data_IF_003388216524
#
_entry.id   IF_003388216524
#
_cell.length_a   1.000
_cell.length_b   1.000
_cell.length_c   1.000
_cell.angle_alpha   90.00
_cell.angle_beta   90.00
_cell.angle_gamma   90.00
#
_symmetry.space_group_name_H-M   'P 1'
#
loop_
_entity.id
_entity.type
_entity.pdbx_description
1 polymer ?
#
# COMPACT_ATOMS: atom_id res chain seq x y z
N UNK A 1 -23.60 23.76 9.93
CA UNK A 1 -25.19 23.04 9.27
C UNK A 1 -25.22 23.43 7.89
N UNK A 2 -24.63 22.40 6.88
CA UNK A 2 -24.73 22.77 5.18
C UNK A 2 -26.33 22.76 4.77
N UNK A 3 -26.24 23.24 3.64
CA UNK A 3 -27.76 23.13 2.94
C UNK A 3 -28.05 21.35 2.79
N UNK A 4 -29.46 21.30 3.05
CA UNK A 4 -29.47 19.68 2.90
C UNK A 4 -30.23 19.49 1.39
N UNK A 5 -29.61 18.58 0.42
CA UNK A 5 -30.55 18.52 -0.56
C UNK A 5 -31.31 16.75 -0.48
N UNK A 6 -31.70 16.80 -1.24
CA UNK A 6 -32.51 15.55 -1.62
C UNK A 6 -32.11 15.05 -2.41
N UNK A 7 -31.99 13.19 -2.32
CA UNK A 7 -31.42 12.47 -3.28
C UNK A 7 -32.56 11.69 -3.56
N UNK A 8 -33.48 11.48 -3.16
CA UNK A 8 -34.30 10.55 -3.67
C UNK A 8 -36.00 11.03 -2.41
N UNK A 9 -36.85 10.66 -3.26
CA UNK A 9 -38.40 10.44 -2.63
C UNK A 9 -38.79 8.91 -2.53
N UNK A 10 -39.34 8.49 -1.51
CA UNK A 10 -40.00 7.23 -1.57
C UNK A 10 -41.30 7.42 -1.15
N UNK A 11 -41.98 6.56 -2.02
CA UNK A 11 -43.87 6.86 -2.08
C UNK A 11 -44.36 5.73 -0.70
N UNK A 12 -43.61 4.52 -1.32
CA UNK A 12 -44.38 3.05 -0.47
C UNK A 12 -43.43 2.90 0.93
N UNK A 13 -44.16 3.21 1.90
CA UNK A 13 -43.69 3.17 3.30
C UNK A 13 -43.54 1.64 3.68
N UNK A 14 -43.45 0.64 2.74
CA UNK A 14 -42.58 -0.35 3.23
C UNK A 14 -41.17 -0.32 2.87
N UNK A 15 -40.61 0.39 2.27
CA UNK A 15 -39.29 0.66 1.41
C UNK A 15 -38.72 1.26 2.78
N UNK A 16 -37.49 0.75 3.14
CA UNK A 16 -37.27 0.67 4.21
C UNK A 16 -34.86 0.99 3.96
N UNK A 17 -35.17 1.08 2.65
CA UNK A 17 -33.62 1.11 2.26
C UNK A 17 -33.66 1.96 0.82
N UNK A 18 -32.28 2.70 0.91
CA UNK A 18 -32.39 2.80 -0.80
C UNK A 18 -30.88 2.87 -0.84
N UNK A 19 -30.20 2.50 -2.02
CA UNK A 19 -29.21 2.81 -2.55
C UNK A 19 -28.17 3.66 -2.85
N UNK A 20 -27.43 4.20 -3.51
CA UNK A 20 -26.62 5.23 -3.70
C UNK A 20 -25.42 4.45 -4.11
N UNK A 21 -25.39 4.50 -5.82
CA UNK A 21 -24.53 3.77 -6.97
C UNK A 21 -23.56 4.78 -7.10
N UNK A 22 -23.43 7.03 -7.64
CA UNK A 22 -22.39 7.29 -7.14
C UNK A 22 -22.08 8.15 -6.00
N UNK A 23 -21.22 7.36 -5.70
CA UNK A 23 -20.70 8.13 -4.58
C UNK A 23 -19.06 7.87 -4.31
N UNK A 24 -18.44 8.82 -3.65
CA UNK A 24 -16.96 8.84 -3.40
C UNK A 24 -17.19 8.36 -1.59
N UNK A 25 -16.40 7.83 -1.61
CA UNK A 25 -16.04 6.64 -0.49
C UNK A 25 -14.94 7.76 0.98
N UNK A 26 -14.49 8.35 0.29
CA UNK A 26 -13.10 9.11 0.49
C UNK A 26 -13.63 10.49 0.92
N UNK A 27 -15.23 11.26 0.88
CA UNK A 27 -16.19 12.51 1.08
C UNK A 27 -16.82 12.10 2.66
N UNK A 28 -16.86 12.28 3.27
CA UNK A 28 -18.15 12.02 4.25
C UNK A 28 -19.04 12.87 4.02
N UNK A 29 -19.85 12.20 3.99
CA UNK A 29 -21.84 12.41 3.52
C UNK A 29 -22.28 12.24 4.83
N UNK A 30 -23.20 13.21 5.00
CA UNK A 30 -24.73 13.12 6.26
C UNK A 30 -25.90 12.42 5.34
N UNK A 31 -26.52 11.50 5.74
CA UNK A 31 -27.73 11.46 5.24
C UNK A 31 -29.01 11.46 6.56
N UNK A 32 -30.06 11.86 6.11
CA UNK A 32 -31.37 11.90 6.81
C UNK A 32 -32.22 11.36 6.03
N UNK A 33 -33.62 11.00 6.90
CA UNK A 33 -34.67 10.95 6.64
C UNK A 33 -36.01 11.50 7.15
N UNK A 34 -36.60 11.99 5.70
CA UNK A 34 -37.71 13.21 6.45
C UNK A 34 -38.96 12.53 6.12
N UNK A 35 -39.78 12.50 6.66
CA UNK A 35 -41.10 11.63 6.66
C UNK A 35 -42.11 12.75 6.49
N UNK A 36 -43.00 12.66 5.28
CA UNK A 36 -43.98 14.09 5.06
C UNK A 36 -45.47 13.05 5.67
N UNK A 37 -46.32 13.12 6.27
CA UNK A 37 -47.64 12.72 5.94
C UNK A 37 -48.54 13.45 5.23
N UNK A 38 -49.88 12.91 4.69
CA UNK A 38 -50.93 13.59 3.91
C UNK A 38 -51.45 15.08 4.00
N UNK A 39 -51.59 15.73 5.50
CA UNK A 39 -50.96 16.75 5.32
C UNK A 39 -50.16 17.90 5.02
N UNK A 40 -49.14 17.16 4.91
CA UNK A 40 -47.94 18.14 4.97
C UNK A 40 -46.84 18.52 5.63
N UNK A 41 -47.55 17.96 6.30
CA UNK A 41 -46.33 18.33 8.17
C UNK A 41 -45.50 16.96 7.69
N UNK A 42 -44.43 17.89 8.25
CA UNK A 42 -42.80 17.17 7.59
C UNK A 42 -41.82 16.38 9.55
N UNK A 43 -40.95 15.23 9.33
CA UNK A 43 -40.52 15.60 10.25
C UNK A 43 -39.62 14.72 10.21
N UNK A 44 -37.93 15.53 10.32
CA UNK A 44 -36.60 14.67 9.65
C UNK A 44 -35.83 14.11 11.54
N UNK A 45 -35.45 12.55 11.13
CA UNK A 45 -34.95 11.84 11.90
C UNK A 45 -33.24 12.08 12.06
N UNK A 46 -32.98 11.54 12.91
CA UNK A 46 -31.22 11.47 13.32
C UNK A 46 -30.29 11.45 12.32
N UNK A 47 -29.67 12.52 11.68
CA UNK A 47 -28.64 12.03 10.92
C UNK A 47 -27.99 10.81 10.87
N UNK A 48 -27.39 10.33 9.52
CA UNK A 48 -25.78 9.15 9.97
C UNK A 48 -24.62 9.60 8.81
N UNK A 49 -23.71 9.62 9.22
CA UNK A 49 -23.09 9.51 8.32
C UNK A 49 -21.78 8.47 7.63
N UNK A 50 -21.21 8.33 6.42
CA UNK A 50 -20.91 7.41 6.15
C UNK A 50 -19.10 6.94 6.16
N UNK A 51 -19.00 6.31 7.00
CA UNK A 51 -17.32 5.82 7.34
C UNK A 51 -16.79 5.94 6.30
N UNK A 52 -15.40 7.08 6.41
CA UNK A 52 -14.71 7.83 5.37
C UNK A 52 -13.66 5.75 4.90
N UNK A 53 -13.53 5.75 3.82
CA UNK A 53 -12.36 4.72 3.59
C UNK A 53 -11.55 5.50 3.28
N UNK A 54 -10.53 4.31 4.64
CA UNK A 54 -9.26 4.42 5.18
C UNK A 54 -8.14 4.12 4.13
N UNK A 55 -7.14 4.50 4.07
CA UNK A 55 -6.01 4.18 3.68
C UNK A 55 -5.94 2.97 3.71
N UNK A 56 -4.99 2.00 2.44
CA UNK A 56 -4.24 0.31 2.53
C UNK A 56 -3.76 0.42 3.84
N UNK A 57 -3.93 -1.21 4.04
CA UNK A 57 -2.49 -1.15 5.10
C UNK A 57 -0.95 -1.06 4.21
N UNK A 58 -0.20 -0.27 4.86
CA UNK A 58 0.98 -0.29 4.58
C UNK A 58 1.73 -1.81 3.93
N UNK A 59 2.51 -1.63 3.25
CA UNK A 59 3.55 -2.97 3.16
C UNK A 59 5.06 -2.84 3.46
N UNK A 60 5.73 -2.91 3.50
CA UNK A 60 6.75 -3.00 4.24
C UNK A 60 7.73 -3.94 3.27
N UNK A 61 9.22 -3.29 3.40
CA UNK A 61 10.18 -3.98 2.28
C UNK A 61 10.96 -4.72 3.77
N UNK A 62 11.02 -6.18 3.66
CA UNK A 62 11.34 -6.95 4.64
C UNK A 62 13.35 -7.13 4.04
N UNK A 63 13.60 -7.19 2.39
CA UNK A 63 14.79 -7.96 1.99
C UNK A 63 15.01 -7.04 1.46
N UNK A 64 16.46 -6.81 0.93
CA UNK A 64 17.36 -6.00 -0.40
C UNK A 64 18.46 -6.99 -0.05
N UNK A 65 18.56 -8.01 -1.28
CA UNK A 65 19.71 -9.28 -1.20
C UNK A 65 20.05 -8.51 -2.24
N UNK A 66 21.51 -9.17 -3.45
CA UNK A 66 22.63 -9.01 -4.21
C UNK A 66 23.28 -9.80 -3.99
N UNK A 67 23.70 -10.17 -5.66
CA UNK A 67 24.40 -11.37 -5.82
C UNK A 67 25.19 -10.75 -7.57
N UNK A 68 25.59 -11.63 -8.38
CA UNK A 68 26.78 -10.87 -8.85
C UNK A 68 25.45 -10.65 -10.57
N UNK A 69 24.81 -11.50 -10.68
CA UNK A 69 23.49 -11.15 -11.84
C UNK A 69 22.79 -10.01 -11.07
N UNK A 70 21.54 -10.10 -10.30
CA UNK A 70 20.64 -9.35 -10.03
C UNK A 70 20.33 -8.70 -8.41
N UNK A 71 19.48 -7.42 -8.01
CA UNK A 71 19.19 -7.34 -6.70
C UNK A 71 17.70 -7.74 -6.90
N UNK A 72 17.28 -8.48 -5.55
CA UNK A 72 15.54 -8.68 -5.34
C UNK A 72 15.64 -7.85 -3.74
N UNK A 73 14.59 -7.66 -4.20
CA UNK A 73 13.58 -6.97 -3.42
C UNK A 73 12.61 -7.64 -3.22
N UNK A 74 12.47 -7.82 -1.98
CA UNK A 74 11.14 -8.82 -1.37
C UNK A 74 10.21 -7.86 -0.12
N UNK A 75 8.99 -8.24 -0.06
CA UNK A 75 8.00 -7.13 0.46
C UNK A 75 7.05 -8.06 0.78
N UNK A 76 6.23 -7.41 2.34
CA UNK A 76 5.41 -8.43 2.46
C UNK A 76 3.94 -8.37 1.93
N UNK A 77 3.72 -9.34 1.49
CA UNK A 77 2.04 -9.47 1.20
C UNK A 77 1.20 -8.79 1.83
N UNK A 78 0.38 -8.05 0.73
CA UNK A 78 -0.84 -7.26 1.19
C UNK A 78 -1.69 -7.89 1.89
N UNK A 79 -2.45 -7.42 3.47
CA UNK A 79 -3.51 -7.90 3.98
C UNK A 79 -4.70 -7.09 3.66
N UNK A 80 -5.54 -7.56 3.32
CA UNK A 80 -6.75 -6.57 2.83
C UNK A 80 -7.67 -6.22 4.72
N UNK A 81 -8.05 -4.90 4.70
CA UNK A 81 -8.71 -4.42 6.05
C UNK A 81 -10.11 -4.90 6.12
N UNK A 82 -10.39 -6.30 6.55
CA UNK A 82 -11.50 -6.79 6.59
C UNK A 82 -12.53 -5.84 7.41
N UNK A 83 -12.40 -5.68 7.75
CA UNK A 83 -13.46 -4.38 9.14
C UNK A 83 -14.09 -3.10 7.52
N UNK A 84 -12.97 -2.93 6.86
CA UNK A 84 -13.13 -1.76 5.69
C UNK A 84 -14.05 -2.81 4.71
N UNK A 85 -13.69 -3.80 4.30
CA UNK A 85 -13.95 -4.63 3.49
C UNK A 85 -15.84 -5.03 3.72
N UNK A 86 -15.87 -5.34 4.84
CA UNK A 86 -17.09 -5.56 5.71
C UNK A 86 -18.51 -4.73 5.92
N UNK A 87 -17.73 -3.09 5.75
CA UNK A 87 -18.82 -2.48 6.20
C UNK A 87 -19.04 -2.03 4.86
N UNK A 88 -18.43 -2.10 3.16
CA UNK A 88 -19.03 -2.05 2.23
C UNK A 88 -19.98 -3.29 1.79
N UNK A 89 -19.82 -4.53 2.21
CA UNK A 89 -20.19 -5.66 1.59
C UNK A 89 -22.11 -5.48 2.37
N UNK A 90 -21.92 -4.92 3.84
CA UNK A 90 -23.34 -4.91 4.35
C UNK A 90 -24.21 -3.44 3.58
N UNK A 91 -23.69 -2.57 2.62
CA UNK A 91 -24.21 -1.42 1.94
C UNK A 91 -24.44 -1.74 0.89
N UNK A 92 -23.62 -2.33 0.14
CA UNK A 92 -24.09 -3.04 -0.68
C UNK A 92 -23.83 -4.48 -1.89
N UNK A 93 -24.54 -5.17 -1.10
CA UNK A 93 -24.59 -6.58 -0.99
C UNK A 93 -23.54 -6.68 -2.12
N UNK A 94 -22.43 -6.77 -2.17
CA UNK A 94 -21.09 -7.14 -2.53
C UNK A 94 -20.54 -8.10 -1.63
N UNK A 95 -19.35 -9.57 -2.48
CA UNK A 95 -19.01 -10.29 -1.56
C UNK A 95 -17.68 -10.14 -2.19
N UNK A 96 -17.07 -8.54 -2.12
CA UNK A 96 -15.96 -8.46 -2.30
C UNK A 96 -14.88 -8.91 -0.95
N UNK A 97 -14.16 -10.11 -1.06
CA UNK A 97 -13.19 -10.43 -0.11
C UNK A 97 -11.81 -9.59 0.05
N UNK A 98 -11.58 -8.90 -1.14
CA UNK A 98 -9.95 -8.07 -1.30
C UNK A 98 -10.24 -7.01 -1.98
N UNK A 99 -9.48 -5.80 -1.71
CA UNK A 99 -9.43 -4.56 -2.38
C UNK A 99 -8.11 -4.38 -3.02
N UNK A 100 -7.37 -4.89 -3.02
CA UNK A 100 -6.02 -5.20 -3.61
C UNK A 100 -5.57 -4.74 -4.95
N UNK A 101 -4.90 -3.20 -6.00
CA UNK A 101 -5.24 -3.37 -6.96
C UNK A 101 -3.57 -3.58 -7.47
N UNK A 102 -2.73 -2.51 -6.60
CA UNK A 102 -1.42 -3.04 -7.06
C UNK A 102 -0.19 -2.74 -6.09
N UNK A 103 0.90 -3.38 -6.12
CA UNK A 103 2.25 -3.07 -5.63
C UNK A 103 2.93 -1.82 -6.90
N UNK A 104 3.23 -1.15 -6.11
CA UNK A 104 4.36 -0.12 -6.92
C UNK A 104 5.71 -0.48 -6.23
N UNK A 105 6.85 -0.81 -6.62
CA UNK A 105 8.05 -0.51 -6.16
C UNK A 105 8.75 0.60 -6.46
N UNK A 106 8.87 1.42 -5.39
CA UNK A 106 9.55 2.91 -5.30
C UNK A 106 11.21 2.70 -5.09
N UNK A 107 11.97 3.65 -5.99
CA UNK A 107 13.53 3.48 -6.06
C UNK A 107 13.84 4.91 -5.36
N UNK A 108 15.11 5.41 -4.66
CA UNK A 108 15.68 6.77 -4.17
C UNK A 108 17.13 6.34 -3.87
N UNK A 109 18.12 7.42 -3.98
CA UNK A 109 19.69 7.29 -3.37
C UNK A 109 19.76 7.31 -2.42
N UNK A 110 17.99 8.21 -1.67
CA UNK A 110 18.84 8.51 -0.03
C UNK A 110 17.19 8.10 0.61
N UNK A 111 17.41 7.56 1.94
CA UNK A 111 16.02 7.45 2.46
C UNK A 111 14.79 8.26 2.33
N UNK A 112 15.03 9.62 2.32
CA UNK A 112 14.03 10.78 2.56
C UNK A 112 14.02 11.23 0.97
N UNK A 113 14.90 10.91 0.14
CA UNK A 113 14.84 11.25 -1.04
C UNK A 113 13.61 11.65 -1.72
N UNK A 114 13.30 12.14 -2.91
CA UNK A 114 12.55 11.41 -3.72
C UNK A 114 12.23 10.19 -4.61
N UNK A 115 11.44 9.50 -4.69
CA UNK A 115 11.01 7.99 -4.91
C UNK A 115 10.39 8.07 -6.15
N UNK A 116 11.08 6.99 -6.93
CA UNK A 116 11.16 6.61 -8.50
C UNK A 116 10.22 5.68 -8.71
N UNK A 117 9.56 5.59 -9.62
CA UNK A 117 8.61 3.83 -9.86
C UNK A 117 9.74 3.31 -10.55
N UNK A 118 10.15 2.07 -9.75
CA UNK A 118 10.63 0.76 -10.79
C UNK A 118 9.79 0.11 -11.78
N UNK A 119 8.63 -0.20 -11.07
CA UNK A 119 7.47 -1.15 -11.85
C UNK A 119 6.21 -0.95 -10.81
N UNK A 120 5.20 -1.78 -11.65
CA UNK A 120 3.72 -1.87 -10.54
C UNK A 120 3.59 -3.49 -10.96
N UNK A 121 2.80 -4.01 -9.89
CA UNK A 121 2.57 -5.28 -10.09
C UNK A 121 1.03 -5.62 -9.53
N UNK A 122 0.60 -5.92 -9.95
CA UNK A 122 -0.93 -6.34 -9.97
C UNK A 122 -1.52 -7.61 -9.68
N UNK A 123 -0.15 -8.22 -9.50
CA UNK A 123 -0.24 -9.49 -8.74
C UNK A 123 0.17 -9.71 -7.25
N UNK A 124 -1.55 -9.57 -6.00
CA UNK A 124 -0.81 -9.89 -5.26
C UNK A 124 -0.10 -10.92 -4.12
N UNK A 125 -0.30 -11.78 -5.01
CA UNK A 125 0.85 -12.57 -4.50
C UNK A 125 2.53 -12.82 -4.60
N UNK A 126 2.64 -11.79 -5.67
CA UNK A 126 3.77 -11.63 -6.12
C UNK A 126 4.39 -10.26 -4.95
N UNK A 127 5.50 -11.43 -4.55
CA UNK A 127 6.12 -10.14 -3.28
C UNK A 127 7.53 -9.93 -3.34
N UNK A 128 7.86 -10.45 -4.70
CA UNK A 128 9.63 -9.64 -4.93
C UNK A 128 9.64 -9.26 -6.41
N UNK A 129 10.92 -8.62 -6.73
CA UNK A 129 11.21 -7.95 -7.74
C UNK A 129 12.70 -8.04 -8.05
N UNK A 130 13.15 -8.50 -8.78
CA UNK A 130 15.00 -8.32 -9.10
C UNK A 130 15.02 -7.50 -10.27
N UNK A 131 16.09 -6.82 -9.91
CA UNK A 131 16.91 -5.64 -10.61
C UNK A 131 18.09 -6.23 -11.25
N UNK A 132 18.17 -5.80 -12.62
CA UNK A 132 19.43 -7.07 -13.64
C UNK A 132 20.26 -5.93 -13.67
N UNK A 133 20.08 -4.27 -13.64
CA UNK A 133 20.92 -3.34 -14.08
C UNK A 133 20.59 -2.62 -12.51
N UNK A 134 21.98 -2.93 -11.42
CA UNK A 134 21.62 -2.09 -10.37
C UNK A 134 23.64 -2.13 -10.23
N UNK A 135 24.40 -0.82 -9.24
CA UNK A 135 25.69 -1.07 -8.72
C UNK A 135 25.31 -1.26 -7.25
N UNK A 136 26.18 -2.09 -6.84
CA UNK A 136 26.17 -2.61 -5.36
C UNK A 136 26.86 -1.83 -4.37
N UNK A 137 27.96 -0.70 -5.26
CA UNK A 137 28.97 0.76 -4.66
C UNK A 137 28.32 1.43 -4.12
N UNK A 138 26.45 1.33 -4.54
CA UNK A 138 25.50 2.84 -4.42
C UNK A 138 24.58 2.47 -3.62
N UNK A 139 24.64 3.32 -2.41
CA UNK A 139 23.13 2.99 -1.58
C UNK A 139 22.19 3.41 -2.88
N UNK A 140 21.00 2.35 -2.24
CA UNK A 140 19.90 2.70 -2.90
C UNK A 140 18.96 2.20 -1.83
N UNK A 141 17.46 3.32 -1.60
CA UNK A 141 16.47 3.06 -1.14
C UNK A 141 14.84 2.38 -1.32
N UNK A 142 14.58 1.36 -1.11
CA UNK A 142 13.56 0.76 -1.92
C UNK A 142 11.51 0.78 -0.65
N UNK A 143 10.97 1.30 -1.25
CA UNK A 143 9.91 1.35 -0.85
C UNK A 143 8.60 0.55 -1.46
N UNK A 144 7.56 0.14 -0.78
CA UNK A 144 6.21 -0.14 -1.58
C UNK A 144 5.17 0.37 -0.97
N UNK A 145 4.98 1.46 -2.24
CA UNK A 145 3.23 1.73 -2.90
C UNK A 145 2.20 0.48 -2.67
N UNK A 146 1.48 0.57 -2.16
CA UNK A 146 0.32 -0.45 -2.41
C UNK A 146 -0.51 0.88 -2.68
N UNK A 147 -1.67 0.44 -3.76
CA UNK A 147 -3.23 1.11 -4.17
C UNK A 147 -4.20 0.11 -3.62
N UNK A 148 -5.55 0.72 -3.87
CA UNK A 148 -6.60 0.11 -3.41
C UNK A 148 -7.40 -0.27 -4.52
N UNK A 149 -8.74 -0.66 -4.56
CA UNK A 149 -9.70 -0.83 -5.22
C UNK A 149 -10.23 1.24 -5.82
N UNK A 150 -10.46 1.61 -4.88
CA UNK A 150 -10.82 3.02 -4.25
C UNK A 150 -9.64 3.96 -4.82
N UNK A 151 -8.91 3.34 -5.40
CA UNK A 151 -7.78 4.53 -5.97
C UNK A 151 -6.71 5.26 -4.51
N UNK A 152 -6.87 4.88 -2.91
CA UNK A 152 -6.41 5.00 -2.13
C UNK A 152 -5.07 4.39 -1.92
N UNK A 153 -4.08 5.21 -1.57
CA UNK A 153 -2.77 4.51 -1.37
C UNK A 153 -2.24 4.64 -0.19
N UNK A 154 -1.12 3.57 0.49
CA UNK A 154 -0.05 3.93 1.29
C UNK A 154 1.22 3.25 0.87
N UNK A 155 2.15 3.79 1.87
CA UNK A 155 3.94 3.29 1.48
C UNK A 155 4.32 3.21 2.80
N UNK A 156 4.63 1.82 2.69
CA UNK A 156 5.41 1.27 4.07
C UNK A 156 6.85 1.83 4.27
N UNK A 157 7.15 0.97 5.22
CA UNK A 157 8.71 1.82 5.44
C UNK A 157 9.73 0.64 4.69
N UNK A 158 10.78 1.52 4.18
CA UNK A 158 11.80 1.18 3.00
C UNK A 158 12.87 0.38 4.22
N UNK A 159 14.06 0.24 3.40
CA UNK A 159 14.66 -0.54 3.70
C UNK A 159 16.06 -0.50 2.24
N UNK A 160 17.00 -0.57 2.54
CA UNK A 160 18.40 -0.29 1.89
C UNK A 160 19.35 -1.37 1.20
N UNK A 161 19.66 -1.60 0.25
CA UNK A 161 20.69 -2.47 0.27
C UNK A 161 21.97 -2.25 1.26
N UNK A 162 22.66 -3.41 1.31
CA UNK A 162 24.09 -2.91 2.04
C UNK A 162 25.20 -2.52 1.38
N UNK A 163 25.75 -1.62 0.82
CA UNK A 163 27.21 -1.37 0.02
C UNK A 163 28.19 -2.42 0.28
N UNK A 164 28.56 -2.69 -0.70
CA UNK A 164 29.63 -4.09 -1.33
C UNK A 164 30.76 -2.90 -0.86
N UNK A 165 31.30 -3.90 0.68
CA UNK A 165 32.95 -2.71 1.14
C UNK A 165 33.53 -3.91 0.48
N UNK A 166 35.09 -2.58 -0.34
CA UNK A 166 36.00 -3.62 -0.66
C UNK A 166 36.72 -5.10 0.04
N UNK A 167 37.15 -5.57 -0.36
CA UNK A 167 37.57 -6.93 -0.07
C UNK A 167 38.54 -6.38 1.26
N UNK A 168 38.16 -7.33 2.69
CA UNK A 168 39.61 -7.10 3.32
C UNK A 168 41.04 -7.36 3.27
N UNK A 169 41.87 -6.37 3.18
CA UNK A 169 43.44 -6.61 3.10
C UNK A 169 44.11 -7.24 3.48
N UNK A 170 44.67 -8.40 2.40
CA UNK A 170 45.18 -9.83 3.11
C UNK A 170 46.60 -9.01 3.65
N UNK A 171 46.53 -9.42 4.75
CA UNK A 171 48.15 -8.72 5.85
C UNK A 171 48.99 -10.32 5.36
N UNK A 172 50.28 -9.71 5.18
CA UNK A 172 51.37 -10.44 4.66
C UNK A 172 52.04 -11.22 6.10
N UNK A 173 52.28 -12.12 6.60
CA UNK A 173 52.99 -12.36 7.60
C UNK A 173 54.41 -12.45 7.00
N UNK A 174 55.33 -12.33 8.13
CA UNK A 174 57.26 -12.58 7.74
C UNK A 174 57.65 -13.61 6.69
N UNK A 175 58.38 -13.00 5.84
CA UNK A 175 58.59 -13.80 4.82
C UNK A 175 59.66 -14.90 6.03
N UNK A 176 59.34 -16.16 5.58
CA UNK A 176 60.07 -17.41 6.43
C UNK A 176 61.42 -17.56 5.09
N UNK A 177 62.29 -17.88 5.41
CA UNK A 177 63.35 -18.01 4.55
C UNK A 177 63.96 -20.39 4.90
N UNK A 178 64.09 -20.70 3.95
CA UNK A 178 64.39 -22.26 4.08
C UNK A 178 64.95 -22.65 3.19
N UNK A 179 66.65 -22.85 3.66
CA UNK A 179 67.49 -22.73 2.89
C UNK A 179 67.11 -22.07 1.46
N UNK A 180 67.30 -22.96 -0.01
CA UNK A 180 66.79 -22.18 -1.20
C UNK A 180 65.40 -21.47 -1.95
N UNK A 181 64.84 -21.59 -0.66
CA UNK A 181 63.24 -21.15 -0.96
C UNK A 181 63.09 -19.82 0.54
N UNK A 182 62.12 -19.28 -0.11
CA UNK A 182 61.39 -18.49 0.78
C UNK A 182 59.79 -18.61 0.90
N UNK A 183 59.01 -18.39 1.82
CA UNK A 183 57.62 -18.49 1.74
C UNK A 183 56.84 -17.18 2.21
N UNK A 184 55.86 -17.11 1.32
CA UNK A 184 54.95 -15.53 2.04
C UNK A 184 53.70 -16.25 1.91
N UNK A 185 53.20 -16.36 2.87
CA UNK A 185 52.14 -16.41 3.61
C UNK A 185 50.88 -15.14 4.18
#
# INVERSE_FOLDING_TARGET
SGDKTSVTTITNKSTTSHSITEFNPNIENWYWVEVSDTLGQTSIGTGMTNSLNNQPTPVDVVSVIYDLESMTITWDEYVPNMGRINQMNQNTRSTVTNDFVSYELLQSDIENGTYTSVIVITSQSTISHSLTEYDPLVENWFKVKVTDFWGLNSTGSGMTNEINNPPIQPELYPIVYENDSFTIT
#
